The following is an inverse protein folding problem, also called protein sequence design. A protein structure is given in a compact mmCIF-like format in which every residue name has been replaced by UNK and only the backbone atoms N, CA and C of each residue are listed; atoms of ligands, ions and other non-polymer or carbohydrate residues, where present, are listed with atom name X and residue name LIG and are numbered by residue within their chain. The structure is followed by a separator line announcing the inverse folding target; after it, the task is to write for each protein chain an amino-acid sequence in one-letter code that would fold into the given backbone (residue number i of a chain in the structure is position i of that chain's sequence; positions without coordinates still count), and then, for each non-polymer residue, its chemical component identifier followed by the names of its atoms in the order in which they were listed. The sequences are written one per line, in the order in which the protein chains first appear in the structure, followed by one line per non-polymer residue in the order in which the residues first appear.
data_IF_116927245151
#
_entry.id   IF_116927245151
#
_cell.length_a   1.000
_cell.length_b   1.000
_cell.length_c   1.000
_cell.angle_alpha   90.00
_cell.angle_beta   90.00
_cell.angle_gamma   90.00
#
_symmetry.space_group_name_H-M   'P 1'
#
loop_
_entity.id
_entity.type
_entity.pdbx_description
1 polymer ?
#
# COMPACT_ATOMS: atom_id res chain seq x y z
N UNK A 1 -2.75 4.53 23.72
CA UNK A 1 -2.68 4.34 22.26
C UNK A 1 -3.60 3.56 21.48
N UNK A 2 -4.67 4.01 20.72
CA UNK A 2 -5.46 2.87 19.93
C UNK A 2 -4.46 2.00 19.59
N UNK A 3 -4.60 0.69 19.97
CA UNK A 3 -4.31 -0.44 19.28
C UNK A 3 -4.89 -0.58 17.62
N UNK A 4 -4.85 0.26 16.69
CA UNK A 4 -5.35 -0.23 15.18
C UNK A 4 -5.30 -2.00 14.61
N UNK A 5 -4.44 -2.31 15.38
CA UNK A 5 -4.28 -3.91 15.46
C UNK A 5 -5.58 -5.22 15.62
N UNK A 6 -6.96 -4.25 15.96
CA UNK A 6 -7.88 -5.21 15.77
C UNK A 6 -8.27 -5.72 14.78
N UNK A 7 -7.99 -6.72 14.16
CA UNK A 7 -8.43 -7.88 13.32
C UNK A 7 -9.10 -7.35 11.77
N UNK A 8 -8.82 -6.80 10.71
CA UNK A 8 -9.67 -7.86 9.87
C UNK A 8 -10.27 -8.45 9.91
N UNK A 9 -11.29 -9.04 10.24
CA UNK A 9 -12.30 -10.00 10.71
C UNK A 9 -12.58 -10.87 9.49
N UNK A 10 -12.63 -12.34 9.09
CA UNK A 10 -12.67 -12.93 8.06
C UNK A 10 -13.80 -12.47 7.37
N UNK A 11 -15.21 -12.13 7.94
CA UNK A 11 -16.25 -11.89 7.16
C UNK A 11 -16.08 -10.11 6.32
N UNK A 12 -15.39 -9.64 7.20
CA UNK A 12 -15.05 -8.38 6.59
C UNK A 12 -14.02 -8.60 4.84
N UNK A 13 -13.38 -9.65 4.95
CA UNK A 13 -12.78 -10.37 3.88
C UNK A 13 -13.17 -10.95 2.65
N UNK A 14 -14.47 -11.30 3.13
CA UNK A 14 -15.20 -12.15 2.67
C UNK A 14 -15.88 -10.81 2.05
N UNK A 15 -16.67 -9.91 2.22
CA UNK A 15 -17.27 -8.77 2.03
C UNK A 15 -16.33 -8.15 1.13
N UNK A 16 -15.40 -7.37 1.12
CA UNK A 16 -14.89 -7.35 0.32
C UNK A 16 -14.21 -8.07 -1.23
N UNK A 17 -13.96 -9.22 -0.72
CA UNK A 17 -13.79 -10.42 -2.04
C UNK A 17 -15.16 -10.47 -2.47
N UNK A 18 -16.38 -10.23 -2.35
CA UNK A 18 -17.60 -9.95 -3.09
C UNK A 18 -18.56 -9.20 -3.19
N UNK A 19 -17.64 -7.81 -2.82
CA UNK A 19 -18.45 -6.82 -3.44
C UNK A 19 -17.59 -5.77 -3.80
N UNK A 20 -16.00 -6.30 -4.23
CA UNK A 20 -15.28 -5.16 -4.81
C UNK A 20 -15.36 -5.03 -6.60
N UNK A 21 -15.88 -4.04 -6.89
CA UNK A 21 -15.68 -3.90 -8.65
C UNK A 21 -14.46 -4.39 -9.22
N UNK A 22 -14.36 -4.74 -10.87
CA UNK A 22 -13.02 -4.53 -11.27
C UNK A 22 -12.52 -3.65 -11.27
N UNK A 23 -13.25 -2.05 -11.21
CA UNK A 23 -12.63 -1.18 -11.12
C UNK A 23 -11.79 -0.54 -10.07
N UNK A 24 -12.21 -1.23 -9.07
CA UNK A 24 -11.99 -0.59 -7.44
C UNK A 24 -10.78 -1.66 -7.60
N UNK A 25 -10.54 -3.00 -7.78
CA UNK A 25 -9.82 -3.45 -8.10
C UNK A 25 -8.42 -3.31 -8.81
N UNK A 26 -8.35 -2.70 -10.26
CA UNK A 26 -7.78 -1.64 -10.60
C UNK A 26 -6.78 -0.79 -10.15
N UNK A 27 -8.00 0.31 -9.26
CA UNK A 27 -7.28 1.57 -8.64
C UNK A 27 -6.26 0.83 -7.69
N UNK A 28 -7.16 -0.25 -6.78
CA UNK A 28 -5.73 -0.59 -5.40
C UNK A 28 -4.29 -0.88 -6.35
N UNK A 29 -4.23 -1.60 -7.61
CA UNK A 29 -3.17 -1.88 -7.80
C UNK A 29 -2.23 -0.54 -8.54
N UNK A 30 -2.75 0.59 -9.30
CA UNK A 30 -2.33 1.42 -9.22
C UNK A 30 -1.57 2.14 -8.13
N UNK A 31 -2.84 2.34 -6.96
CA UNK A 31 -1.99 2.99 -6.03
C UNK A 31 -0.84 2.27 -5.25
N UNK A 32 -1.04 0.82 -5.60
CA UNK A 32 0.10 -0.25 -4.75
C UNK A 32 1.54 0.19 -5.64
N UNK A 33 1.23 0.18 -6.78
CA UNK A 33 2.28 0.64 -7.80
C UNK A 33 2.77 1.84 -7.78
N UNK A 34 2.32 3.21 -7.59
CA UNK A 34 2.40 4.21 -7.18
C UNK A 34 3.31 4.61 -5.91
N UNK A 35 3.03 3.78 -4.97
CA UNK A 35 3.78 3.63 -3.64
C UNK A 35 4.69 2.71 -3.59
N UNK A 36 4.84 2.19 -4.58
CA UNK A 36 6.20 0.75 -4.71
C UNK A 36 7.39 2.14 -5.53
N UNK A 37 7.03 2.53 -6.41
CA UNK A 37 7.66 4.22 -6.85
C UNK A 37 8.26 4.52 -6.15
N UNK A 38 7.27 5.36 -5.36
CA UNK A 38 7.75 6.80 -4.58
C UNK A 38 8.81 6.10 -3.72
N UNK A 39 8.34 4.61 -2.85
CA UNK A 39 9.30 4.43 -2.17
C UNK A 39 10.47 4.12 -2.65
N UNK A 40 10.87 3.36 -3.91
CA UNK A 40 12.36 3.25 -4.15
C UNK A 40 12.43 4.60 -4.73
N UNK A 41 12.23 5.77 -5.39
CA UNK A 41 12.52 7.08 -5.49
C UNK A 41 13.64 7.72 -4.03
N UNK A 42 12.10 7.61 -3.18
CA UNK A 42 12.57 8.14 -1.37
C UNK A 42 14.34 7.04 -1.51
N UNK A 43 14.40 6.06 -1.51
CA UNK A 43 15.57 5.40 -0.82
C UNK A 43 16.55 5.86 -1.96
N UNK A 44 16.35 5.60 -3.07
CA UNK A 44 17.71 6.44 -4.05
C UNK A 44 17.82 7.38 -4.06
N UNK A 45 17.22 8.44 -3.25
CA UNK A 45 17.67 9.81 -2.51
C UNK A 45 18.30 10.06 -1.79
N UNK A 46 18.02 8.74 -0.95
CA UNK A 46 18.54 8.82 0.61
C UNK A 46 19.93 8.09 0.44
N UNK A 47 19.99 7.30 -0.41
CA UNK A 47 21.35 6.67 -0.93
C UNK A 47 22.14 7.57 -1.20
N UNK A 48 21.98 8.37 -2.21
CA UNK A 48 22.85 9.41 -2.94
C UNK A 48 22.65 10.60 -2.01
N UNK A 49 22.16 10.82 -1.54
CA UNK A 49 22.91 11.76 0.20
C UNK A 49 23.76 11.29 1.08
N UNK A 50 23.77 10.26 1.05
CA UNK A 50 25.03 9.33 2.20
C UNK A 50 25.90 9.22 1.14
N UNK A 51 26.23 9.20 -0.10
CA UNK A 51 27.36 9.25 -0.73
C UNK A 51 28.05 10.88 -1.31
N UNK A 52 26.92 11.85 -0.60
CA UNK A 52 27.32 12.94 -1.05
C UNK A 52 28.23 13.24 0.00
N UNK A 53 28.20 12.98 1.57
CA UNK A 53 28.89 13.93 2.79
C UNK A 53 29.99 12.94 2.73
#
# INVERSE_FOLDING_TARGET
MKDYSSSIDREQLRRIKYNTTPEQRMNWLVDAGNFVMESRKNWRNKSQKSKAG
#
